data_IF_774350394156
#
_entry.id   IF_774350394156
#
_cell.length_a   1.000
_cell.length_b   1.000
_cell.length_c   1.000
_cell.angle_alpha   90.00
_cell.angle_beta   90.00
_cell.angle_gamma   90.00
#
_symmetry.space_group_name_H-M   'P 1'
#
loop_
_entity.id
_entity.type
_entity.pdbx_description
1 polymer ?
#
# COMPACT_ATOMS: atom_id res chain seq x y z
N UNK A 1 -10.16 -0.30 -35.93
CA UNK A 1 -11.17 -1.52 -35.34
C UNK A 1 -9.98 -2.52 -34.41
N UNK A 2 -9.78 -3.71 -34.72
CA UNK A 2 -8.84 -4.58 -33.86
C UNK A 2 -8.18 -4.32 -33.11
N UNK A 3 -7.35 -2.69 -32.97
CA UNK A 3 -6.67 -1.94 -32.03
C UNK A 3 -7.68 -1.62 -30.72
N UNK A 4 -8.88 -0.69 -31.27
CA UNK A 4 -9.99 -0.58 -30.56
C UNK A 4 -10.56 -1.66 -29.42
N UNK A 5 -11.18 -2.55 -30.08
CA UNK A 5 -11.46 -3.85 -29.26
C UNK A 5 -10.51 -4.24 -28.31
N UNK A 6 -9.59 -4.70 -29.03
CA UNK A 6 -8.78 -4.85 -27.35
C UNK A 6 -8.56 -3.53 -26.31
N UNK A 7 -8.68 -2.73 -26.60
CA UNK A 7 -8.47 -1.40 -25.53
C UNK A 7 -9.67 -1.39 -24.38
N UNK A 8 -10.84 -1.22 -25.95
CA UNK A 8 -12.10 -2.13 -24.43
C UNK A 8 -12.41 -3.49 -23.83
N UNK A 9 -11.82 -4.22 -24.34
CA UNK A 9 -11.92 -5.76 -23.57
C UNK A 9 -10.60 -5.85 -22.83
N UNK A 10 -9.76 -4.81 -22.60
CA UNK A 10 -8.88 -4.47 -21.23
C UNK A 10 -9.39 -3.82 -20.40
N UNK A 11 -10.04 -2.59 -20.49
CA UNK A 11 -10.53 -1.75 -19.71
C UNK A 11 -12.18 -2.71 -19.10
N UNK A 12 -12.35 -3.55 -19.37
CA UNK A 12 -13.30 -4.74 -19.06
C UNK A 12 -12.90 -5.41 -18.48
N UNK A 13 -11.72 -5.91 -18.83
CA UNK A 13 -10.63 -7.13 -17.76
C UNK A 13 -10.32 -5.95 -16.68
N UNK A 14 -10.17 -4.86 -15.97
CA UNK A 14 -9.65 -4.30 -15.29
C UNK A 14 -10.37 -4.67 -14.03
N UNK A 15 -12.15 -4.57 -14.35
CA UNK A 15 -13.15 -4.97 -13.63
C UNK A 15 -12.68 -6.29 -12.41
N UNK A 16 -11.86 -7.06 -13.31
CA UNK A 16 -11.60 -8.03 -12.76
C UNK A 16 -10.09 -7.81 -12.25
N UNK A 17 -9.50 -7.15 -11.86
CA UNK A 17 -7.78 -7.19 -11.85
C UNK A 17 -6.50 -7.90 -10.85
N UNK A 18 -7.46 -8.86 -10.42
CA UNK A 18 -7.14 -10.13 -9.56
C UNK A 18 -7.43 -11.42 -10.42
N UNK A 19 -6.83 -11.71 -11.60
CA UNK A 19 -7.27 -13.00 -11.94
C UNK A 19 -5.62 -13.88 -12.13
N UNK A 20 -6.41 -15.26 -11.26
CA UNK A 20 -5.11 -15.78 -11.30
C UNK A 20 -3.87 -15.75 -10.54
N UNK A 21 -4.02 -14.47 -9.74
CA UNK A 21 -2.29 -14.24 -9.53
C UNK A 21 -1.89 -13.06 -10.47
N UNK A 22 -2.42 -12.15 -11.30
CA UNK A 22 -1.90 -11.45 -12.21
C UNK A 22 -3.03 -9.82 -11.90
N UNK A 23 -1.92 -9.09 -11.74
CA UNK A 23 -2.50 -7.26 -11.71
C UNK A 23 -2.71 -7.08 -12.48
N UNK A 24 -3.70 -6.45 -13.20
CA UNK A 24 -3.53 -5.83 -14.91
C UNK A 24 -3.58 -4.09 -14.60
N UNK A 25 -2.81 -3.38 -14.85
CA UNK A 25 -2.73 -2.38 -14.37
C UNK A 25 -2.95 -1.30 -15.97
N UNK A 26 -2.46 -0.21 -15.94
CA UNK A 26 -3.10 0.80 -17.28
C UNK A 26 -1.35 0.24 -18.62
N UNK A 27 -0.10 0.51 -17.53
CA UNK A 27 1.11 -0.10 -18.03
C UNK A 27 1.76 -0.88 -17.87
N UNK A 28 1.28 -1.73 -16.78
CA UNK A 28 2.36 -3.26 -16.58
C UNK A 28 1.47 -4.09 -15.90
N UNK A 29 1.61 -5.38 -16.80
CA UNK A 29 0.77 -6.48 -15.67
C UNK A 29 1.91 -7.05 -15.01
N UNK A 30 1.33 -7.01 -13.51
CA UNK A 30 1.74 -7.79 -12.56
C UNK A 30 1.90 -9.21 -12.14
N UNK A 31 2.78 -10.10 -12.43
CA UNK A 31 2.46 -11.37 -11.88
C UNK A 31 2.89 -11.66 -10.17
N UNK A 32 1.75 -11.57 -9.37
CA UNK A 32 2.03 -11.98 -8.13
C UNK A 32 2.62 -13.55 -7.91
N UNK A 33 1.79 -14.21 -8.81
CA UNK A 33 2.04 -15.41 -8.71
C UNK A 33 3.34 -16.32 -8.61
N UNK A 34 4.19 -15.16 -9.70
CA UNK A 34 5.85 -15.78 -9.63
C UNK A 34 6.77 -14.17 -9.68
N UNK A 35 6.02 -13.48 -8.26
CA UNK A 35 6.62 -12.31 -7.54
C UNK A 35 7.77 -12.97 -6.47
N UNK A 36 8.64 -12.77 -6.09
CA UNK A 36 9.33 -13.26 -5.19
C UNK A 36 9.03 -12.63 -3.68
N UNK A 37 8.72 -13.36 -3.16
CA UNK A 37 8.15 -13.43 -1.52
C UNK A 37 9.83 -13.17 -0.74
N UNK A 38 10.04 -11.70 -0.52
CA UNK A 38 10.99 -10.89 0.55
C UNK A 38 10.57 -11.44 1.87
N UNK A 39 9.39 -11.20 2.25
CA UNK A 39 9.18 -11.29 3.71
C UNK A 39 7.73 -11.73 3.61
N UNK A 40 7.48 -12.85 5.16
CA UNK A 40 6.39 -13.08 5.42
C UNK A 40 6.22 -13.50 7.01
N UNK A 41 5.09 -12.77 7.71
CA UNK A 41 4.64 -12.91 8.44
C UNK A 41 3.01 -13.43 9.29
N UNK A 42 2.83 -14.35 9.73
CA UNK A 42 1.24 -15.09 9.58
C UNK A 42 0.46 -14.10 10.41
N UNK A 43 1.06 -14.59 11.94
CA UNK A 43 0.66 -14.04 13.06
C UNK A 43 2.17 -13.39 13.45
N UNK A 44 1.92 -11.88 14.88
CA UNK A 44 3.05 -11.71 15.22
C UNK A 44 2.86 -12.07 16.83
N UNK A 45 4.17 -12.27 17.85
CA UNK A 45 4.12 -11.81 18.88
C UNK A 45 5.28 -11.21 19.11
N UNK A 46 5.40 -10.60 20.34
CA UNK A 46 6.33 -9.63 21.08
C UNK A 46 7.61 -9.45 20.67
N UNK A 47 8.25 -10.81 20.42
CA UNK A 47 9.99 -10.93 19.68
C UNK A 47 9.75 -10.74 18.29
N UNK A 48 8.73 -11.57 17.44
CA UNK A 48 9.04 -10.97 16.20
C UNK A 48 8.38 -10.02 15.66
N UNK A 49 7.87 -8.87 16.52
CA UNK A 49 7.54 -7.31 16.36
C UNK A 49 8.92 -6.82 16.67
N UNK A 50 9.23 -6.70 17.76
CA UNK A 50 10.36 -6.31 17.69
C UNK A 50 11.66 -6.15 16.79
N UNK A 51 12.15 -7.77 16.44
CA UNK A 51 13.11 -8.12 15.49
C UNK A 51 12.72 -7.48 13.78
N UNK A 52 11.20 -7.29 13.87
CA UNK A 52 10.89 -6.83 12.22
C UNK A 52 10.22 -4.76 12.07
N UNK A 53 10.45 -4.40 13.57
CA UNK A 53 10.02 -2.96 13.54
C UNK A 53 10.86 -1.82 14.48
N UNK A 54 10.83 -0.91 14.01
CA UNK A 54 11.00 -0.08 15.16
C UNK A 54 10.22 1.06 15.56
N UNK A 55 9.42 0.85 16.63
CA UNK A 55 8.45 1.92 16.85
C UNK A 55 8.51 3.82 16.77
N UNK A 56 8.74 4.52 16.08
CA UNK A 56 8.99 5.85 16.19
C UNK A 56 7.68 6.89 17.04
N UNK A 57 7.02 6.54 16.66
CA UNK A 57 6.13 7.12 17.54
C UNK A 57 4.22 6.18 17.82
N UNK A 58 3.73 6.37 18.60
CA UNK A 58 1.88 6.25 19.26
C UNK A 58 2.07 5.47 20.01
N UNK A 59 1.17 4.54 20.25
CA UNK A 59 1.36 3.12 20.96
C UNK A 59 1.45 2.08 19.83
N UNK A 60 1.96 0.98 20.13
CA UNK A 60 1.88 -0.19 19.21
C UNK A 60 2.07 -1.41 20.26
N UNK A 61 1.22 -2.66 20.19
CA UNK A 61 1.34 -3.85 20.72
C UNK A 61 1.36 -4.98 19.73
N UNK A 62 1.45 -5.83 20.34
CA UNK A 62 0.76 -7.60 20.06
C UNK A 62 -0.34 -8.17 21.02
N UNK A 63 -1.49 -8.28 19.84
CA UNK A 63 -2.40 -9.05 20.79
C UNK A 63 -2.94 -10.34 19.66
N UNK A 64 -3.10 -11.30 20.45
CA UNK A 64 -3.86 -12.33 19.46
C UNK A 64 -2.95 -12.50 18.03
N UNK A 65 -1.49 -12.49 17.71
CA UNK A 65 -1.06 -12.71 16.36
C UNK A 65 -1.18 -11.29 15.94
N UNK A 66 -1.91 -10.07 16.42
CA UNK A 66 -2.05 -8.70 15.46
C UNK A 66 -0.90 -7.73 15.83
N UNK A 67 -0.55 -7.37 15.08
CA UNK A 67 0.14 -6.01 15.52
C UNK A 67 -1.17 -5.01 15.59
N UNK A 68 -1.46 -4.41 16.98
CA UNK A 68 -2.05 -3.73 17.35
C UNK A 68 -1.80 -1.94 17.05
N UNK A 69 -1.67 -1.25 16.24
CA UNK A 69 -1.58 0.28 16.66
C UNK A 69 -2.58 1.47 17.37
N UNK A 70 -2.50 2.27 17.76
CA UNK A 70 -3.40 3.51 18.38
C UNK A 70 -2.46 4.57 18.70
N UNK A 71 -3.12 5.37 18.06
CA UNK A 71 -2.68 7.18 18.42
C UNK A 71 -4.04 8.00 18.56
N UNK A 72 -4.35 8.83 19.70
CA UNK A 72 -5.41 9.70 19.53
C UNK A 72 -4.91 10.35 19.53
N UNK A 73 -3.56 10.98 19.14
CA UNK A 73 -3.19 12.81 19.02
C UNK A 73 -3.48 12.61 17.18
N UNK A 74 -3.78 13.70 17.03
CA UNK A 74 -3.44 14.65 15.40
C UNK A 74 -1.95 14.30 14.72
N UNK A 75 -1.17 13.51 15.04
CA UNK A 75 0.28 13.73 14.29
C UNK A 75 0.00 12.11 14.58
N UNK A 76 1.11 11.48 13.67
CA UNK A 76 1.43 10.43 13.03
C UNK A 76 1.86 9.31 14.38
N UNK A 77 1.43 8.10 14.49
CA UNK A 77 1.57 7.32 15.38
C UNK A 77 2.34 6.00 14.11
N UNK A 78 4.19 5.58 14.38
CA UNK A 78 4.50 5.48 13.23
C UNK A 78 4.92 3.95 13.74
N UNK A 79 5.45 2.94 12.69
CA UNK A 79 6.16 1.75 13.07
C UNK A 79 7.19 1.92 11.51
N UNK A 80 8.28 1.79 11.44
CA UNK A 80 9.24 1.37 10.72
C UNK A 80 9.81 -0.27 10.69
N UNK A 81 9.77 -0.91 9.30
CA UNK A 81 10.55 -1.72 8.91
C UNK A 81 12.41 -1.88 9.72
N UNK A 82 12.75 -2.68 10.38
CA UNK A 82 14.01 -2.58 10.74
C UNK A 82 15.06 -3.06 9.11
N UNK A 83 14.74 -4.16 8.68
CA UNK A 83 14.66 -4.49 7.18
C UNK A 83 14.42 -3.12 5.94
N UNK A 84 15.36 -3.16 4.79
CA UNK A 84 15.04 -2.49 3.74
C UNK A 84 14.09 -3.52 2.45
N UNK A 85 13.49 -2.82 1.91
CA UNK A 85 12.58 -3.57 1.13
C UNK A 85 12.75 -2.90 -0.75
N UNK A 86 14.24 -2.79 -1.45
CA UNK A 86 14.26 -2.18 -2.18
C UNK A 86 13.86 -2.45 -3.93
N UNK A 87 13.37 -1.67 -4.70
CA UNK A 87 12.96 -1.17 -5.61
C UNK A 87 11.34 -1.56 -5.63
N UNK A 88 11.23 -2.41 -6.91
CA UNK A 88 9.38 -2.34 -6.88
C UNK A 88 9.18 -3.60 -6.00
N UNK A 89 8.07 -3.14 -5.28
CA UNK A 89 7.80 -3.91 -4.47
C UNK A 89 6.21 -3.70 -4.24
N UNK A 90 5.90 -4.42 -3.68
CA UNK A 90 4.22 -5.07 -2.68
C UNK A 90 4.26 -5.07 -0.94
N UNK A 91 3.10 -4.70 -0.84
CA UNK A 91 3.15 -4.92 0.77
C UNK A 91 1.82 -5.26 0.66
N UNK A 92 1.48 -6.51 1.40
CA UNK A 92 -0.08 -7.39 1.35
C UNK A 92 -0.07 -7.71 2.73
N UNK A 93 -1.41 -7.03 3.56
CA UNK A 93 -1.79 -7.64 5.38
C UNK A 93 -2.82 -7.12 4.95
N UNK A 94 -3.81 -8.04 6.06
CA UNK A 94 -5.15 -7.87 6.45
C UNK A 94 -4.80 -6.95 7.38
N UNK A 95 -6.18 -6.00 6.98
CA UNK A 95 -6.21 -4.63 8.24
C UNK A 95 -7.79 -4.76 8.77
N UNK A 96 -7.79 -4.11 9.82
CA UNK A 96 -9.31 -4.35 10.77
C UNK A 96 -9.07 -2.99 11.59
N UNK A 97 -9.84 -2.00 11.32
CA UNK A 97 -10.12 -1.07 12.32
C UNK A 97 -10.63 -1.35 13.75
N UNK A 98 -10.12 -1.16 14.96
CA UNK A 98 -10.78 -1.19 16.17
C UNK A 98 -11.97 -0.47 16.90
N UNK A 99 -12.85 -0.79 16.91
CA UNK A 99 -13.37 0.38 17.57
C UNK A 99 -13.54 1.11 18.94
N UNK A 100 -13.21 2.40 18.97
CA UNK A 100 -14.82 3.21 18.27
C UNK A 100 -13.84 4.23 17.31
N UNK A 101 -12.91 3.47 16.68
CA UNK A 101 -12.34 4.50 15.63
C UNK A 101 -12.99 4.17 13.91
N UNK A 102 -13.14 5.09 13.72
CA UNK A 102 -13.42 5.22 12.13
C UNK A 102 -12.44 5.28 10.67
N UNK A 103 -11.45 5.64 11.23
CA UNK A 103 -10.61 6.26 10.27
C UNK A 103 -9.06 5.80 10.59
N UNK A 104 -7.96 6.01 9.41
CA UNK A 104 -6.70 5.91 9.30
C UNK A 104 -6.16 4.69 9.42
N UNK A 105 -6.14 3.76 8.33
CA UNK A 105 -5.11 2.98 7.88
C UNK A 105 -3.86 2.80 7.36
N UNK A 106 -2.97 3.29 7.33
CA UNK A 106 -1.77 3.70 6.29
C UNK A 106 -0.73 3.16 6.47
N UNK A 107 -0.65 2.29 5.56
CA UNK A 107 0.45 1.72 5.23
C UNK A 107 1.78 2.31 4.14
N UNK A 108 3.33 2.25 4.94
CA UNK A 108 3.92 3.35 3.60
C UNK A 108 4.96 2.07 3.10
N UNK A 109 5.06 1.92 1.75
CA UNK A 109 6.12 1.32 0.91
C UNK A 109 7.33 2.63 0.15
N UNK A 110 8.43 1.82 0.08
CA UNK A 110 9.43 2.80 -0.96
C UNK A 110 9.87 3.95 0.26
N UNK A 111 9.85 4.04 1.37
CA UNK A 111 10.05 4.99 2.38
C UNK A 111 11.09 5.14 3.20
N UNK A 112 11.44 5.71 3.92
CA UNK A 112 12.63 6.49 4.96
C UNK A 112 12.04 7.01 6.03
N UNK A 113 12.94 7.07 7.17
CA UNK A 113 12.54 7.70 8.01
C UNK A 113 13.40 8.47 8.41
N UNK A 114 13.38 9.95 8.47
CA UNK A 114 14.33 11.31 8.49
C UNK A 114 14.66 11.39 10.13
N UNK A 115 15.52 10.94 10.27
CA UNK A 115 16.15 10.48 11.44
C UNK A 115 16.77 12.34 12.40
N UNK A 116 17.58 13.27 11.55
CA UNK A 116 17.17 14.56 11.63
C UNK A 116 16.03 15.04 12.14
N UNK A 117 15.10 14.87 11.73
CA UNK A 117 13.71 15.72 11.92
C UNK A 117 12.57 14.72 13.07
N UNK A 118 12.87 13.52 12.71
CA UNK A 118 12.10 12.84 13.81
C UNK A 118 10.65 12.59 13.00
N UNK A 119 10.93 12.17 11.73
CA UNK A 119 9.63 12.18 11.01
C UNK A 119 9.63 11.42 9.66
N UNK A 120 8.60 10.88 9.04
CA UNK A 120 8.38 10.15 7.68
C UNK A 120 8.96 11.47 6.82
N UNK A 121 10.45 10.85 5.39
CA UNK A 121 10.81 11.14 4.91
C UNK A 121 10.16 11.22 3.51
N UNK A 122 11.15 10.69 2.36
CA UNK A 122 10.23 10.26 1.13
C UNK A 122 9.24 8.91 1.21
N UNK A 123 8.56 8.76 0.88
CA UNK A 123 7.50 7.89 1.11
C UNK A 123 6.65 7.59 -0.29
N UNK A 124 5.92 6.47 -0.43
CA UNK A 124 5.02 6.56 -1.01
C UNK A 124 3.63 5.45 0.13
N UNK A 125 2.60 6.40 0.43
CA UNK A 125 1.54 5.99 1.33
C UNK A 125 0.36 5.97 0.80
N UNK A 126 -0.29 4.40 1.40
CA UNK A 126 -1.67 4.97 1.06
C UNK A 126 -2.54 4.01 1.84
N UNK A 127 -4.04 3.84 2.31
CA UNK A 127 -4.71 3.32 3.11
C UNK A 127 -6.24 3.69 2.73
N UNK A 128 -6.70 2.97 4.00
CA UNK A 128 -8.07 2.97 4.00
C UNK A 128 -8.44 3.96 5.11
N UNK A 129 -9.88 4.81 4.61
CA UNK A 129 -10.28 5.88 5.88
C UNK A 129 -9.13 6.99 5.70
N UNK A 130 -8.45 6.76 5.06
CA UNK A 130 -7.46 8.09 4.42
C UNK A 130 -7.99 9.52 4.51
N UNK A 131 -7.12 10.07 4.97
CA UNK A 131 -7.29 12.12 4.62
C UNK A 131 -9.32 12.20 4.64
N UNK A 132 -9.91 11.26 4.15
CA UNK A 132 -11.09 11.64 4.02
C UNK A 132 -12.16 10.22 4.29
N UNK A 133 -13.14 10.19 5.43
CA UNK A 133 -13.93 9.40 5.44
C UNK A 133 -14.30 8.18 4.26
N UNK A 134 -14.83 7.17 4.16
CA UNK A 134 -14.92 6.50 3.03
C UNK A 134 -14.26 6.41 1.81
N UNK A 135 -13.04 6.57 2.02
CA UNK A 135 -12.21 6.77 0.78
C UNK A 135 -11.00 5.21 1.04
N UNK A 136 -10.57 5.15 -0.13
CA UNK A 136 -9.07 4.68 -0.83
C UNK A 136 -8.36 5.89 -0.66
N UNK A 137 -7.37 6.18 -0.01
CA UNK A 137 -6.69 7.28 -0.16
C UNK A 137 -4.93 6.83 -0.50
N UNK A 138 -4.18 7.94 -1.17
CA UNK A 138 -3.03 8.32 -1.59
C UNK A 138 -2.26 8.96 -1.44
N UNK A 139 -1.19 9.12 -0.93
CA UNK A 139 0.14 10.59 -0.93
C UNK A 139 1.45 9.86 -0.76
N UNK A 140 1.73 11.15 -1.89
CA UNK A 140 3.30 10.99 -1.86
C UNK A 140 4.05 11.94 -0.48
N UNK A 141 4.93 11.24 -0.05
CA UNK A 141 5.55 12.57 1.27
C UNK A 141 7.18 12.40 0.70
N UNK A 142 7.67 13.75 1.21
CA UNK A 142 7.13 14.60 2.62
C UNK A 142 6.33 15.84 1.87
N UNK A 143 6.15 16.13 0.48
CA UNK A 143 5.56 17.54 0.01
C UNK A 143 4.57 17.20 -0.13
N UNK A 144 3.78 15.99 -0.04
CA UNK A 144 2.33 15.89 -0.03
C UNK A 144 1.72 16.58 -1.88
N UNK A 145 2.84 16.65 -2.36
CA UNK A 145 2.13 17.42 -3.90
C UNK A 145 0.87 16.53 -4.43
N UNK A 146 1.56 15.08 -4.58
CA UNK A 146 0.81 13.92 -5.27
C UNK A 146 0.21 13.13 -4.37
N UNK A 147 -0.90 13.22 -4.47
CA UNK A 147 -2.27 12.98 -3.51
C UNK A 147 -3.53 11.94 -4.52
N UNK A 148 -4.27 11.44 -4.06
CA UNK A 148 -5.11 10.90 -4.69
C UNK A 148 -6.33 10.04 -3.88
N UNK A 149 -7.80 10.14 -4.17
CA UNK A 149 -8.62 8.96 -3.02
C UNK A 149 -9.93 8.80 -4.29
N UNK A 150 -10.19 7.70 -3.57
CA UNK A 150 -11.53 7.67 -4.43
C UNK A 150 -12.67 6.47 -3.32
N UNK A 151 -13.94 6.79 -3.87
CA UNK A 151 -14.56 6.83 -3.02
C UNK A 151 -15.19 5.10 -3.14
N UNK A 152 -14.69 4.39 -4.25
CA UNK A 152 -15.29 3.11 -4.68
C UNK A 152 -15.15 1.96 -3.39
N UNK A 153 -14.22 2.37 -2.46
CA UNK A 153 -14.84 1.47 -1.31
C UNK A 153 -14.93 1.92 -0.40
N UNK A 154 -16.08 0.98 0.60
CA UNK A 154 -16.36 1.57 1.73
C UNK A 154 -15.79 0.73 3.02
N UNK A 155 -14.92 1.30 3.52
CA UNK A 155 -14.58 0.71 4.98
C UNK A 155 -15.54 0.35 5.82
N UNK A 156 -15.77 -0.71 6.65
CA UNK A 156 -16.77 -1.27 7.55
C UNK A 156 -16.17 -1.46 8.70
N UNK A 157 -16.04 -0.65 9.50
CA UNK A 157 -15.28 -1.34 11.03
C UNK A 157 -15.59 -2.51 11.37
N UNK A 158 -14.53 -2.97 12.11
CA UNK A 158 -14.43 -4.01 12.48
C UNK A 158 -14.50 -5.50 11.43
N UNK A 159 -14.32 -4.89 10.53
CA UNK A 159 -14.14 -5.96 9.64
C UNK A 159 -12.91 -6.30 8.76
N UNK A 160 -12.38 -7.34 8.74
CA UNK A 160 -11.24 -7.74 8.31
C UNK A 160 -11.05 -7.49 6.73
N UNK A 161 -10.00 -6.70 6.17
CA UNK A 161 -10.25 -6.42 4.84
C UNK A 161 -8.54 -6.85 4.02
N UNK A 162 -8.46 -7.60 2.98
CA UNK A 162 -7.16 -7.96 2.45
C UNK A 162 -6.76 -6.52 2.18
N UNK A 163 -5.44 -5.82 2.52
CA UNK A 163 -5.09 -4.70 1.49
C UNK A 163 -4.05 -5.18 0.96
N UNK A 164 -3.06 -4.27 -0.30
CA UNK A 164 -2.32 -4.89 -1.11
C UNK A 164 -2.17 -3.50 -1.56
N UNK A 165 -0.64 -2.78 -1.47
CA UNK A 165 0.10 -1.92 -2.33
C UNK A 165 1.41 -2.09 -2.52
N UNK A 166 1.39 -1.46 -3.96
CA UNK A 166 2.44 -1.98 -4.87
C UNK A 166 3.10 -0.74 -5.85
N UNK A 167 4.28 -0.63 -6.00
CA UNK A 167 5.27 0.39 -7.15
C UNK A 167 5.97 -0.67 -7.63
N UNK A 168 5.39 -0.22 -9.17
CA UNK A 168 6.13 -0.70 -10.24
C UNK A 168 6.54 0.47 -11.11
N UNK A 169 8.37 0.94 -11.15
CA UNK A 169 8.61 2.25 -11.69
C UNK A 169 7.76 3.67 -11.40
N UNK A 170 7.27 4.05 -10.33
CA UNK A 170 6.43 5.36 -9.79
C UNK A 170 4.80 4.86 -10.69
N UNK A 171 4.67 3.93 -10.59
CA UNK A 171 3.18 3.14 -10.72
C UNK A 171 3.03 2.39 -9.81
N UNK A 172 2.21 3.46 -8.67
CA UNK A 172 1.91 2.74 -7.57
C UNK A 172 0.30 2.30 -7.60
N UNK A 173 -0.02 1.82 -7.18
CA UNK A 173 -1.66 0.57 -7.23
C UNK A 173 -1.89 0.12 -5.73
N UNK A 174 -3.04 0.14 -5.11
CA UNK A 174 -3.88 -0.32 -4.31
C UNK A 174 -5.19 -0.71 -4.65
N UNK A 175 -4.93 -2.47 -3.79
CA UNK A 175 -6.24 -3.50 -3.86
C UNK A 175 -6.74 -3.05 -2.40
N UNK A 176 -8.03 -3.24 -2.40
CA UNK A 176 -8.81 -3.70 -1.33
C UNK A 176 -9.57 -4.73 -2.22
N UNK A 177 -9.68 -6.13 -1.15
CA UNK A 177 -10.31 -7.08 -1.21
C UNK A 177 -10.13 -7.85 -2.52
N UNK A 178 -9.37 -7.50 -2.91
CA UNK A 178 -8.50 -7.88 -4.71
C UNK A 178 -9.44 -6.80 -5.53
N UNK A 179 -9.97 -6.39 -5.31
CA UNK A 179 -10.20 -4.55 -6.15
C UNK A 179 -9.43 -3.90 -6.16
N UNK A 180 -8.94 -3.56 -7.51
CA UNK A 180 -8.02 -2.34 -7.84
C UNK A 180 -8.90 -0.86 -7.66
N UNK A 181 -8.96 -0.34 -6.18
CA UNK A 181 -9.08 0.95 -6.07
C UNK A 181 -8.16 2.13 -6.65
N UNK A 182 -7.21 2.32 -7.14
CA UNK A 182 -6.09 3.39 -7.23
C UNK A 182 -5.29 2.57 -7.79
N UNK A 183 -5.09 3.61 -8.99
CA UNK A 183 -3.84 3.54 -10.08
C UNK A 183 -3.07 4.87 -10.06
N UNK A 184 -1.72 5.00 -9.80
CA UNK A 184 -1.38 6.60 -10.25
C UNK A 184 0.23 6.21 -10.45
N UNK A 185 0.71 7.08 -11.41
CA UNK A 185 1.34 7.68 -12.32
C UNK A 185 2.07 8.68 -11.50
N UNK A 186 3.15 8.54 -10.72
CA UNK A 186 4.46 9.69 -10.49
C UNK A 186 5.20 10.40 -11.66
N UNK A 187 4.93 11.34 -11.98
CA UNK A 187 5.80 11.90 -13.00
C UNK A 187 7.10 12.63 -12.11
N UNK A 188 7.11 11.90 -10.97
CA UNK A 188 8.76 11.74 -10.41
C UNK A 188 9.17 11.21 -9.61
N UNK A 189 9.19 9.80 -10.20
CA UNK A 189 9.77 8.20 -9.39
C UNK A 189 10.68 8.68 -7.95
N UNK A 190 10.13 8.48 -7.03
CA UNK A 190 11.38 7.87 -5.97
C UNK A 190 12.16 6.75 -6.56
N UNK A 191 13.49 7.00 -6.29
CA UNK A 191 14.52 6.86 -5.93
C UNK A 191 14.34 4.93 -5.39
N UNK A 192 13.96 4.11 -5.90
CA UNK A 192 13.68 3.07 -5.56
C UNK A 192 14.90 2.31 -4.57
N UNK A 193 16.12 2.48 -5.21
CA UNK A 193 16.94 2.06 -4.71
C UNK A 193 17.69 2.53 -3.36
N UNK A 194 17.34 3.86 -3.32
CA UNK A 194 17.60 4.83 -1.98
C UNK A 194 16.45 4.25 -0.46
N UNK A 195 15.11 4.21 -1.33
CA UNK A 195 14.01 4.20 -0.06
C UNK A 195 13.20 3.00 -0.12
N UNK A 196 13.80 2.40 1.07
CA UNK A 196 13.33 0.38 1.32
C UNK A 196 12.80 0.56 2.32
N UNK A 197 12.22 1.38 3.15
CA UNK A 197 11.39 1.22 4.22
C UNK A 197 10.12 0.92 3.94
N UNK A 198 9.48 -0.27 4.70
CA UNK A 198 7.82 -0.30 4.77
C UNK A 198 7.60 0.64 6.56
N UNK A 199 5.92 0.90 6.44
CA UNK A 199 6.25 1.21 7.71
C UNK A 199 4.47 1.24 8.03
N UNK A 200 3.79 1.48 9.01
CA UNK A 200 2.42 1.39 9.79
C UNK A 200 2.14 2.70 10.51
N UNK A 201 1.04 2.96 9.72
CA UNK A 201 0.48 4.39 10.72
C UNK A 201 -0.57 4.77 10.83
N UNK A 202 -0.88 4.75 12.39
CA UNK A 202 -1.94 5.11 12.91
C UNK A 202 -2.23 7.05 13.29
N UNK A 203 -3.20 7.54 12.33
CA UNK A 203 -3.75 8.89 12.33
C UNK A 203 -4.75 9.39 13.58
N UNK A 204 -4.91 9.70 14.71
CA UNK A 204 -5.89 9.56 15.41
C UNK A 204 -7.00 8.39 15.50
N UNK A 205 -6.24 7.30 15.34
CA UNK A 205 -6.91 5.96 14.90
C UNK A 205 -6.70 5.08 15.89
N UNK A 206 -7.22 3.39 15.92
CA UNK A 206 -7.01 2.33 16.83
C UNK A 206 -7.16 1.18 15.33
N UNK A 207 -6.74 0.47 14.80
CA UNK A 207 -6.48 -0.83 13.80
C UNK A 207 -5.05 -1.32 14.41
N UNK A 208 -5.63 -2.77 13.38
CA UNK A 208 -4.36 -3.76 13.88
C UNK A 208 -4.44 -4.81 12.21
N UNK A 209 -3.19 -5.00 12.27
CA UNK A 209 -3.10 -5.95 11.16
C UNK A 209 -2.34 -7.69 11.43
N UNK A 210 -2.24 -8.24 10.66
CA UNK A 210 -1.58 -9.64 10.37
C UNK A 210 -1.44 -10.23 8.80
N UNK A 211 -0.89 -10.89 8.76
CA UNK A 211 -0.85 -11.69 7.43
C UNK A 211 0.32 -10.78 6.71
N UNK A 212 1.16 -10.75 7.00
CA UNK A 212 2.16 -9.53 6.46
C UNK A 212 2.72 -10.09 5.34
N UNK A 213 2.87 -9.79 3.86
CA UNK A 213 3.65 -10.38 3.00
C UNK A 213 4.51 -8.88 2.15
N UNK A 214 5.34 -9.00 1.71
CA UNK A 214 6.54 -7.98 0.76
C UNK A 214 7.04 -8.89 0.18
N UNK A 215 6.58 -8.55 -1.56
CA UNK A 215 6.86 -9.15 -2.72
C UNK A 215 7.73 -8.23 -3.33
N UNK A 216 8.73 -8.82 -3.57
CA UNK A 216 9.74 -7.92 -5.42
C UNK A 216 9.28 -8.57 -6.32
N UNK A 217 8.10 -7.08 -6.93
CA UNK A 217 7.21 -7.52 -8.26
C UNK A 217 8.01 -8.05 -9.26
N UNK A 218 7.24 -9.21 -9.86
CA UNK A 218 7.72 -9.72 -11.34
C UNK A 218 6.36 -8.73 -12.45
N UNK A 219 6.92 -8.28 -13.54
CA UNK A 219 6.26 -7.61 -14.10
C UNK A 219 6.45 -7.00 -15.87
N UNK A 220 5.45 -7.05 -16.56
CA UNK A 220 5.36 -7.03 -17.53
C UNK A 220 5.46 -5.90 -18.36
N UNK A 221 6.04 -4.68 -18.91
CA UNK A 221 5.54 -3.21 -19.50
C UNK A 221 4.78 -3.71 -20.55
N UNK A 222 3.41 -3.07 -20.73
CA UNK A 222 2.64 -3.16 -21.85
C UNK A 222 3.13 -2.33 -22.64
N UNK A 223 3.52 -2.51 -23.98
CA UNK A 223 3.12 -1.72 -25.42
C UNK A 223 2.03 -1.01 -25.75
N UNK A 224 1.60 0.09 -25.24
CA UNK A 224 0.54 0.35 -25.72
C UNK A 224 0.54 1.59 -26.55
N UNK A 225 0.81 1.28 -28.09
CA UNK A 225 1.16 2.54 -29.24
C UNK A 225 -0.40 2.99 -29.66
N UNK A 226 -0.69 4.38 -29.04
CA UNK A 226 -1.65 5.34 -29.40
C UNK A 226 -1.65 6.18 -30.34
N UNK A 227 -1.66 5.39 -31.20
CA UNK A 227 -1.81 6.51 -33.33
C UNK A 227 -2.93 7.01 -32.81
N UNK A 228 -3.27 8.32 -32.67
CA UNK A 228 -4.33 8.91 -33.44
C UNK A 228 -4.63 9.19 -34.93
N UNK A 229 -5.45 8.53 -35.23
CA UNK A 229 -6.14 8.93 -36.24
C UNK A 229 -7.13 10.00 -37.05
N UNK A 230 -6.55 11.31 -36.66
CA UNK A 230 -6.79 12.47 -37.36
C UNK A 230 -5.97 13.69 -38.34
#
# INVERSE_FOLDING_TARGET
>A
MRKQLKRFERCAEKSLALQEGMVKLAFFDVDLKNSKLLFEQENFDEATFADNFVVKSGEWSVEDGWVVGKNPDMCPGMIVSQKDFFGNVMVELTAKMVAPSTHDINVMINGEWDEEKDCRGYAYVAGLEAFWHGNVGFEKSPEYKLTAATPLFRFEPEKEHNFKMGNVDGKVFVLVDDELCLEISDPEPLDTSLYGKIGFEAYSSWWKFKGLKVYKLKYEKIEEYYNPEF
#
